data_IF_434288174811
#
_entry.id   IF_434288174811
#
_cell.length_a   1.000
_cell.length_b   1.000
_cell.length_c   1.000
_cell.angle_alpha   90.00
_cell.angle_beta   90.00
_cell.angle_gamma   90.00
#
_symmetry.space_group_name_H-M   'P 1'
#
loop_
_entity.id
_entity.type
_entity.pdbx_description
1 polymer ?
#
# COMPACT_ATOMS: atom_id res chain seq x y z
N UNK A 1 -35.80 64.85 -36.84
CA UNK A 1 -35.43 64.43 -35.64
C UNK A 1 -35.66 63.21 -36.58
N UNK A 2 -34.39 61.94 -36.46
CA UNK A 2 -35.03 60.51 -37.44
C UNK A 2 -34.54 59.63 -36.53
N UNK A 3 -35.88 59.57 -35.68
CA UNK A 3 -36.10 57.94 -35.39
C UNK A 3 -35.71 56.75 -36.18
N UNK A 4 -34.87 56.43 -35.66
CA UNK A 4 -34.12 54.78 -36.08
C UNK A 4 -34.83 53.89 -35.53
N UNK A 5 -35.88 53.24 -36.23
CA UNK A 5 -36.55 51.92 -36.15
C UNK A 5 -35.37 50.86 -35.94
N UNK A 6 -35.07 50.33 -34.76
CA UNK A 6 -34.25 48.94 -34.61
C UNK A 6 -35.11 47.80 -35.55
N UNK A 7 -34.55 47.59 -36.69
CA UNK A 7 -35.09 46.27 -36.97
C UNK A 7 -35.30 45.05 -36.58
N UNK A 8 -36.56 44.57 -36.17
CA UNK A 8 -36.89 43.24 -35.10
C UNK A 8 -35.62 42.10 -36.00
N UNK A 9 -35.60 42.38 -37.38
CA UNK A 9 -34.86 41.24 -37.24
C UNK A 9 -33.43 41.50 -36.98
N UNK A 10 -33.21 42.39 -37.04
CA UNK A 10 -31.24 42.71 -36.34
C UNK A 10 -31.43 42.35 -34.61
N UNK A 11 -32.52 43.04 -34.07
CA UNK A 11 -32.36 42.32 -32.93
C UNK A 11 -32.55 40.55 -32.57
N UNK A 12 -32.74 40.09 -33.73
CA UNK A 12 -33.13 38.66 -33.39
C UNK A 12 -32.15 37.83 -33.71
N UNK A 13 -31.13 38.56 -34.78
CA UNK A 13 -29.91 38.45 -35.26
C UNK A 13 -28.93 38.62 -34.04
N UNK A 14 -28.86 40.07 -33.29
CA UNK A 14 -28.10 39.70 -32.52
C UNK A 14 -28.49 38.79 -31.25
N UNK A 15 -29.57 38.40 -30.61
CA UNK A 15 -30.13 37.19 -29.85
C UNK A 15 -29.18 35.97 -30.06
N UNK A 16 -29.46 35.58 -31.48
CA UNK A 16 -29.46 34.48 -31.87
C UNK A 16 -27.52 34.38 -31.47
N UNK A 17 -27.06 35.41 -32.42
CA UNK A 17 -25.33 34.97 -32.24
C UNK A 17 -25.02 35.26 -30.85
N UNK A 18 -25.60 36.16 -30.32
CA UNK A 18 -25.26 36.23 -28.14
C UNK A 18 -25.96 34.47 -28.03
N UNK A 19 -26.50 33.99 -27.88
CA UNK A 19 -26.89 32.31 -27.60
C UNK A 19 -26.37 31.92 -28.05
N UNK A 20 -25.75 31.75 -29.44
CA UNK A 20 -24.59 30.73 -29.89
C UNK A 20 -23.36 30.61 -29.26
N UNK A 21 -22.69 32.32 -28.58
CA UNK A 21 -21.35 32.34 -28.28
C UNK A 21 -21.87 31.64 -27.26
N UNK A 22 -22.87 32.43 -25.87
CA UNK A 22 -22.67 31.52 -24.94
C UNK A 22 -22.89 29.65 -24.66
N UNK A 23 -23.83 29.39 -26.00
CA UNK A 23 -24.01 28.02 -25.82
C UNK A 23 -22.66 27.02 -25.86
N UNK A 24 -21.38 28.12 -27.15
CA UNK A 24 -20.36 27.65 -27.62
C UNK A 24 -19.52 27.69 -25.86
N UNK A 25 -19.03 29.11 -25.72
CA UNK A 25 -18.49 29.06 -24.22
C UNK A 25 -19.14 27.85 -23.49
N UNK A 26 -19.66 27.62 -23.19
CA UNK A 26 -21.08 26.76 -21.85
C UNK A 26 -20.53 25.38 -22.63
N UNK A 27 -20.10 24.71 -23.57
CA UNK A 27 -20.01 23.75 -24.45
C UNK A 27 -18.33 23.08 -24.22
N UNK A 28 -17.55 24.27 -24.28
CA UNK A 28 -15.69 24.30 -23.80
C UNK A 28 -15.80 24.37 -22.22
N UNK A 29 -16.28 24.83 -21.30
CA UNK A 29 -16.62 24.72 -20.03
C UNK A 29 -16.73 23.51 -19.38
N UNK A 30 -17.93 22.78 -19.89
CA UNK A 30 -18.38 21.97 -19.49
C UNK A 30 -16.73 20.11 -20.16
N UNK A 31 -16.61 20.83 -21.45
CA UNK A 31 -15.38 19.68 -22.20
C UNK A 31 -14.21 19.74 -20.91
N UNK A 32 -13.66 20.71 -20.81
CA UNK A 32 -12.58 21.12 -20.05
C UNK A 32 -13.02 20.97 -18.69
N UNK A 33 -13.97 20.94 -17.56
CA UNK A 33 -14.58 20.34 -16.69
C UNK A 33 -14.25 18.67 -17.04
N UNK A 34 -15.12 18.11 -17.80
CA UNK A 34 -15.02 16.44 -17.88
C UNK A 34 -13.41 15.92 -17.97
N UNK A 35 -12.28 16.43 -18.80
CA UNK A 35 -11.56 15.95 -19.22
C UNK A 35 -10.84 16.04 -17.84
N UNK A 36 -10.91 17.42 -16.74
CA UNK A 36 -10.22 17.39 -15.86
C UNK A 36 -10.65 16.38 -14.65
N UNK A 37 -11.70 16.03 -14.86
CA UNK A 37 -12.65 15.07 -14.18
C UNK A 37 -11.77 13.21 -14.08
N UNK A 38 -12.12 13.22 -15.87
CA UNK A 38 -10.75 12.02 -16.39
C UNK A 38 -9.47 12.18 -15.77
N UNK A 39 -8.92 13.16 -15.63
CA UNK A 39 -7.35 13.01 -14.97
C UNK A 39 -7.71 12.58 -13.59
N UNK A 40 -8.60 12.98 -13.20
CA UNK A 40 -8.82 12.70 -11.56
C UNK A 40 -8.51 10.90 -11.21
N UNK A 41 -9.26 10.40 -12.46
CA UNK A 41 -9.67 9.38 -12.37
C UNK A 41 -8.71 8.17 -12.58
N UNK A 42 -7.32 8.71 -13.08
CA UNK A 42 -5.88 7.90 -13.58
C UNK A 42 -4.93 7.53 -11.93
N UNK A 43 -5.64 7.85 -10.80
CA UNK A 43 -4.66 7.91 -10.35
C UNK A 43 -5.05 6.11 -9.56
N UNK A 44 -3.69 5.69 -10.13
CA UNK A 44 -3.78 3.83 -9.67
C UNK A 44 -2.73 3.90 -8.37
N UNK A 45 -3.51 3.50 -7.26
CA UNK A 45 -3.21 3.28 -5.98
C UNK A 45 -3.45 1.90 -6.07
N UNK A 46 -2.12 1.33 -5.88
CA UNK A 46 -1.66 -0.19 -5.90
C UNK A 46 -1.96 -0.19 -4.36
N UNK A 47 -3.23 -1.57 -3.98
CA UNK A 47 -3.61 -1.88 -2.72
C UNK A 47 -3.09 -3.59 -2.93
N UNK A 48 -2.19 -3.95 -3.33
CA UNK A 48 -1.69 -5.49 -3.76
C UNK A 48 -0.32 -5.53 -3.06
N UNK A 49 0.13 -4.57 -2.21
CA UNK A 49 1.20 -4.96 -1.82
C UNK A 49 2.35 -4.75 -2.47
N UNK A 50 3.42 -5.35 -1.88
CA UNK A 50 4.97 -5.28 -2.66
C UNK A 50 5.32 -5.87 -3.79
N UNK A 51 5.63 -5.63 -5.05
CA UNK A 51 6.09 -6.23 -6.14
C UNK A 51 7.25 -7.10 -5.67
N UNK A 52 7.55 -7.96 -6.26
CA UNK A 52 9.11 -9.11 -6.61
C UNK A 52 10.38 -8.00 -6.22
N UNK A 53 10.60 -6.69 -6.97
CA UNK A 53 11.56 -6.23 -7.03
C UNK A 53 11.96 -5.79 -6.06
N UNK A 54 10.86 -5.39 -4.91
CA UNK A 54 11.11 -5.27 -3.68
C UNK A 54 12.49 -5.83 -2.94
N UNK A 55 12.64 -7.05 -3.07
CA UNK A 55 13.62 -8.01 -2.38
C UNK A 55 14.97 -7.08 -2.91
N UNK A 56 15.05 -6.64 -3.35
CA UNK A 56 16.73 -5.54 -4.34
C UNK A 56 16.43 -4.26 -4.32
N UNK A 57 15.71 -3.93 -3.87
CA UNK A 57 15.67 -2.26 -4.00
C UNK A 57 16.66 -2.02 -2.80
N UNK A 58 17.35 -0.64 -2.80
CA UNK A 58 18.39 0.07 -2.27
C UNK A 58 17.84 0.16 -0.66
N UNK A 59 16.78 0.55 -0.44
CA UNK A 59 16.14 1.03 0.80
C UNK A 59 15.51 -0.89 1.20
N UNK A 60 16.18 -1.12 1.50
CA UNK A 60 15.79 -2.81 2.47
C UNK A 60 14.43 -2.44 3.21
N UNK A 61 13.48 -3.24 3.43
CA UNK A 61 12.37 -3.25 4.02
C UNK A 61 11.48 -2.02 3.98
N UNK A 62 11.58 -1.37 3.21
CA UNK A 62 10.75 0.34 2.99
C UNK A 62 10.62 0.12 1.63
N UNK A 63 9.07 0.52 1.66
CA UNK A 63 8.21 0.79 0.42
C UNK A 63 8.55 1.71 -0.02
N UNK A 64 8.19 2.01 -1.64
CA UNK A 64 9.19 2.93 -2.73
C UNK A 64 7.85 4.17 -3.00
N UNK A 65 7.46 4.60 -1.42
CA UNK A 65 6.49 5.78 -1.43
C UNK A 65 7.18 6.79 -1.95
N UNK A 66 7.98 7.02 -2.58
CA UNK A 66 8.82 8.01 -3.23
C UNK A 66 9.93 9.07 -2.14
N UNK A 67 9.14 9.79 -1.92
CA UNK A 67 9.96 10.18 -0.47
C UNK A 67 9.97 9.93 0.85
N UNK A 68 9.01 9.33 1.06
CA UNK A 68 8.28 9.06 2.39
C UNK A 68 9.43 8.48 3.01
N UNK A 69 9.52 8.47 4.47
CA UNK A 69 10.45 7.50 5.50
C UNK A 69 9.72 6.84 6.37
N UNK A 70 10.69 6.17 6.87
CA UNK A 70 9.95 5.65 8.10
C UNK A 70 10.13 6.46 9.42
N UNK A 71 9.01 6.13 9.98
CA UNK A 71 8.68 6.82 11.03
C UNK A 71 9.60 6.47 12.46
N UNK A 72 10.31 6.87 13.15
CA UNK A 72 11.09 6.53 14.42
C UNK A 72 10.63 5.29 15.07
N UNK A 73 11.39 4.15 15.30
CA UNK A 73 11.17 2.81 15.66
C UNK A 73 10.50 3.15 16.96
N UNK A 74 10.80 3.94 17.82
CA UNK A 74 10.10 4.07 19.63
C UNK A 74 8.77 4.02 19.55
N UNK A 75 7.97 4.77 18.35
CA UNK A 75 6.56 5.26 17.80
C UNK A 75 5.84 4.51 17.20
N UNK A 76 6.78 3.18 17.09
CA UNK A 76 6.01 2.23 16.44
C UNK A 76 4.76 1.74 17.14
N UNK A 77 3.39 1.80 17.16
CA UNK A 77 2.10 1.40 17.97
C UNK A 77 1.81 -0.47 17.42
N UNK A 78 3.09 -0.95 16.34
CA UNK A 78 2.65 -2.42 15.87
C UNK A 78 3.49 -3.19 16.68
N UNK A 79 3.49 -4.36 17.15
CA UNK A 79 4.11 -5.60 17.15
C UNK A 79 4.29 -6.70 16.32
N UNK A 80 5.09 -6.89 15.79
CA UNK A 80 5.45 -8.08 15.00
C UNK A 80 6.20 -9.44 16.09
N UNK A 81 5.44 -10.60 15.98
CA UNK A 81 5.21 -11.48 17.35
C UNK A 81 5.42 -12.92 16.40
N UNK A 82 6.99 -13.89 16.52
CA UNK A 82 6.67 -15.23 16.17
C UNK A 82 6.61 -16.15 17.26
N UNK A 83 5.86 -17.45 17.16
CA UNK A 83 5.67 -18.13 17.99
C UNK A 83 7.07 -19.04 18.55
N UNK A 84 8.20 -18.75 17.64
CA UNK A 84 9.16 -19.48 18.16
C UNK A 84 10.25 -18.73 17.09
N UNK A 85 11.44 -18.59 17.78
CA UNK A 85 13.03 -18.30 16.57
C UNK A 85 13.59 -19.64 16.07
N UNK A 86 13.37 -20.51 16.85
CA UNK A 86 13.67 -22.33 16.46
C UNK A 86 13.14 -22.87 15.36
N UNK A 87 13.82 -23.49 14.52
CA UNK A 87 13.23 -24.14 13.51
C UNK A 87 13.91 -25.78 13.31
N UNK A 88 12.72 -26.43 12.96
CA UNK A 88 13.23 -28.06 12.66
C UNK A 88 12.68 -28.03 11.08
N UNK A 89 13.25 -29.23 10.14
CA UNK A 89 12.53 -28.88 8.88
C UNK A 89 11.43 -29.61 8.82
N UNK A 90 10.75 -28.42 8.16
CA UNK A 90 9.43 -28.39 7.80
C UNK A 90 8.51 -27.70 8.60
N UNK A 91 9.16 -27.70 10.26
CA UNK A 91 8.03 -26.65 10.91
C UNK A 91 7.41 -25.67 10.58
N UNK A 92 5.85 -25.48 10.43
CA UNK A 92 5.51 -24.05 10.98
C UNK A 92 5.80 -23.56 12.00
N UNK A 93 6.20 -21.87 12.02
CA UNK A 93 5.72 -21.25 12.60
C UNK A 93 4.72 -19.90 12.01
N UNK A 94 4.21 -19.53 13.22
CA UNK A 94 3.28 -18.51 13.27
C UNK A 94 3.71 -17.15 13.33
N UNK A 95 3.54 -16.36 12.97
CA UNK A 95 3.92 -14.59 12.79
C UNK A 95 2.70 -13.27 12.68
N UNK A 96 2.45 -13.24 13.81
CA UNK A 96 1.12 -12.40 14.00
C UNK A 96 2.15 -10.96 14.41
N UNK A 97 0.58 -9.84 13.36
CA UNK A 97 1.22 -8.58 13.37
C UNK A 97 -0.45 -8.14 14.21
N UNK A 98 -0.25 -7.14 15.13
CA UNK A 98 -1.08 -6.19 15.57
C UNK A 98 -0.70 -5.12 16.64
N UNK A 99 -1.56 -4.32 16.67
CA UNK A 99 -1.05 -2.94 17.69
C UNK A 99 -1.20 -3.31 19.23
N UNK A 100 -0.84 -2.25 20.02
CA UNK A 100 -0.15 -2.52 21.12
C UNK A 100 -1.15 -2.25 21.92
N UNK A 101 -2.60 -0.74 21.31
CA UNK A 101 -3.81 -0.69 21.98
C UNK A 101 -4.69 -1.91 21.39
N UNK A 102 -4.57 -2.63 20.79
CA UNK A 102 -5.42 -3.56 20.10
C UNK A 102 -6.60 -2.83 19.31
N UNK A 103 -6.80 -1.08 19.15
CA UNK A 103 -7.86 -0.60 18.53
C UNK A 103 -7.33 -0.42 17.43
N UNK A 104 -6.05 0.35 17.28
CA UNK A 104 -5.05 0.79 16.01
C UNK A 104 -5.11 -0.15 14.58
N UNK A 105 -5.57 0.27 13.72
CA UNK A 105 -5.08 -0.75 12.17
C UNK A 105 -4.43 -0.22 11.61
N UNK A 106 -3.83 -1.05 10.88
CA UNK A 106 -2.96 -1.01 9.57
C UNK A 106 -3.45 -1.58 8.57
N UNK A 107 -2.93 -0.94 7.49
CA UNK A 107 -3.53 -1.18 6.05
C UNK A 107 -2.49 -2.09 5.36
N UNK A 108 -1.17 -1.74 5.36
CA UNK A 108 0.02 -2.89 4.79
C UNK A 108 1.31 -3.58 5.71
N UNK A 109 1.80 -4.41 4.99
CA UNK A 109 2.74 -4.67 5.62
C UNK A 109 3.68 -5.59 4.41
N UNK A 110 5.03 -5.87 4.88
CA UNK A 110 5.76 -6.80 4.37
C UNK A 110 6.69 -7.18 5.33
N UNK A 111 6.98 -8.79 5.10
CA UNK A 111 7.22 -9.53 6.16
C UNK A 111 8.64 -10.36 5.24
N UNK A 112 9.80 -10.39 5.86
CA UNK A 112 10.63 -11.02 5.53
C UNK A 112 11.33 -12.32 6.40
N UNK A 113 11.87 -13.47 6.54
CA UNK A 113 12.18 -14.81 7.26
C UNK A 113 13.74 -14.70 6.96
N UNK A 114 14.68 -14.32 7.55
CA UNK A 114 15.95 -14.63 7.33
C UNK A 114 16.59 -15.52 8.51
N UNK A 115 17.60 -16.37 7.66
CA UNK A 115 18.29 -16.89 9.03
C UNK A 115 19.25 -16.30 9.63
N UNK A 116 18.93 -16.14 11.12
CA UNK A 116 19.70 -15.72 11.89
C UNK A 116 21.23 -15.56 12.30
N UNK A 117 22.01 -16.94 11.34
CA UNK A 117 23.57 -16.72 11.51
C UNK A 117 23.72 -16.23 10.37
N UNK A 118 23.45 -16.41 8.97
CA UNK A 118 23.89 -16.41 7.40
C UNK A 118 23.16 -15.25 7.21
N UNK A 119 21.99 -14.38 7.64
CA UNK A 119 21.30 -13.46 7.52
C UNK A 119 20.73 -13.79 5.53
N UNK A 120 21.32 -15.04 5.12
CA UNK A 120 20.02 -15.06 4.14
C UNK A 120 18.47 -15.40 4.00
N UNK A 121 17.95 -15.02 3.05
CA UNK A 121 16.46 -15.85 2.70
C UNK A 121 16.05 -16.62 3.31
N UNK A 122 15.23 -17.29 3.85
CA UNK A 122 15.23 -18.68 4.16
C UNK A 122 13.62 -19.34 4.25
N UNK A 123 13.22 -20.26 3.96
CA UNK A 123 12.22 -21.21 3.85
C UNK A 123 10.88 -20.04 3.43
N UNK A 124 9.78 -20.37 3.17
CA UNK A 124 8.71 -20.61 2.28
C UNK A 124 7.49 -19.87 3.61
N UNK A 125 6.59 -18.54 2.82
CA UNK A 125 5.31 -18.42 3.58
C UNK A 125 4.47 -18.97 2.54
N UNK A 126 3.37 -19.51 3.49
CA UNK A 126 2.13 -19.73 2.93
C UNK A 126 1.25 -18.62 2.83
N UNK A 127 0.84 -18.71 1.76
CA UNK A 127 -0.34 -17.81 1.23
C UNK A 127 -1.57 -18.18 1.75
N UNK A 128 -2.49 -17.24 2.44
CA UNK A 128 -3.58 -16.98 3.29
C UNK A 128 -4.46 -15.90 2.70
N UNK A 129 -5.62 -15.84 2.58
CA UNK A 129 -6.25 -14.62 2.53
C UNK A 129 -5.56 -13.34 2.71
N UNK A 130 -6.38 -12.45 1.66
CA UNK A 130 -5.43 -10.94 1.54
C UNK A 130 -4.29 -11.07 2.09
N UNK A 131 -3.52 -11.75 1.37
CA UNK A 131 -1.57 -12.17 1.64
C UNK A 131 -1.69 -12.86 0.27
N UNK A 132 -0.05 -12.20 -0.14
CA UNK A 132 0.95 -12.49 -1.10
C UNK A 132 1.84 -12.79 -0.78
N UNK A 133 2.48 -13.87 -1.17
CA UNK A 133 4.18 -14.26 -0.91
C UNK A 133 5.12 -14.04 -2.15
N UNK A 134 6.28 -13.66 -1.79
CA UNK A 134 7.14 -13.01 -2.84
C UNK A 134 8.45 -14.04 -2.34
N UNK A 135 8.31 -15.52 -3.21
CA UNK A 135 9.68 -16.46 -2.62
C UNK A 135 10.90 -16.00 -2.83
N UNK A 136 11.09 -15.16 -4.03
CA UNK A 136 12.18 -14.38 -4.34
C UNK A 136 13.03 -14.13 -3.05
N UNK A 137 12.38 -13.56 -2.17
CA UNK A 137 13.37 -13.10 -1.10
C UNK A 137 12.86 -13.37 0.35
N UNK A 138 12.07 -14.93 0.42
CA UNK A 138 11.43 -15.11 1.61
C UNK A 138 10.57 -14.24 1.81
N UNK A 139 9.36 -13.73 1.45
CA UNK A 139 8.85 -12.67 2.08
C UNK A 139 7.04 -13.05 1.87
N UNK A 140 6.40 -12.57 2.43
CA UNK A 140 5.18 -11.61 2.60
C UNK A 140 4.90 -11.03 3.00
N UNK A 141 3.39 -10.58 1.93
CA UNK A 141 2.89 -8.90 2.18
C UNK A 141 1.19 -9.07 1.60
N UNK A 142 0.54 -8.33 1.91
CA UNK A 142 -0.75 -7.60 1.84
C UNK A 142 -1.23 -7.81 0.70
N UNK A 143 -2.29 -7.88 0.29
CA UNK A 143 -3.30 -8.03 -1.50
C UNK A 143 -4.27 -7.29 -1.35
N UNK A 144 -4.63 -6.28 -0.05
CA UNK A 144 -5.55 -5.68 -0.13
C UNK A 144 -5.33 -4.65 0.38
N UNK A 145 -5.82 -3.28 0.41
CA UNK A 145 -5.75 -1.97 1.42
C UNK A 145 -6.56 -1.75 2.26
N UNK A 146 -7.28 -2.30 2.89
CA UNK A 146 -8.14 -2.62 3.89
C UNK A 146 -7.70 -2.47 4.96
N UNK A 147 -7.90 -1.90 5.95
CA UNK A 147 -7.95 -1.63 7.30
C UNK A 147 -8.07 -2.44 8.50
N UNK A 148 -6.75 -3.64 9.08
CA UNK A 148 -6.42 -4.24 9.75
C UNK A 148 -6.36 -4.21 10.84
N UNK A 149 -7.32 -4.81 12.02
CA UNK A 149 -6.83 -4.81 13.34
C UNK A 149 -5.47 -5.77 13.62
N UNK A 150 -5.64 -7.35 12.68
CA UNK A 150 -4.47 -7.59 12.86
C UNK A 150 -4.12 -8.75 11.78
N UNK A 151 -2.82 -9.45 11.75
CA UNK A 151 -2.75 -10.06 10.66
C UNK A 151 -2.12 -11.72 10.94
N UNK A 152 -2.59 -12.57 11.12
CA UNK A 152 -1.50 -13.95 11.39
C UNK A 152 -1.25 -14.33 10.09
N UNK A 153 0.05 -14.78 9.86
CA UNK A 153 0.76 -15.15 8.92
C UNK A 153 1.49 -16.71 9.46
N UNK A 154 1.89 -17.71 8.29
CA UNK A 154 2.08 -18.73 8.31
C UNK A 154 3.79 -19.06 7.61
N UNK A 155 5.44 -19.46 8.24
CA UNK A 155 6.31 -19.89 7.82
C UNK A 155 6.81 -20.99 7.73
N UNK A 156 7.57 -21.53 6.67
CA UNK A 156 7.43 -22.99 6.84
C UNK A 156 8.94 -23.01 6.35
N UNK A 157 9.70 -23.76 7.38
CA UNK A 157 10.78 -23.86 7.76
C UNK A 157 11.41 -25.04 6.41
N UNK A 158 12.16 -24.81 5.63
CA UNK A 158 13.22 -25.42 4.69
C UNK A 158 13.24 -26.67 5.56
N UNK A 159 12.86 -27.80 4.48
CA UNK A 159 13.15 -28.97 4.55
C UNK A 159 14.55 -30.26 5.12
N UNK A 160 15.59 -29.47 4.87
CA UNK A 160 17.09 -30.13 5.23
C UNK A 160 18.02 -28.95 5.90
N UNK A 161 17.42 -28.52 6.44
CA UNK A 161 18.05 -27.69 7.84
C UNK A 161 17.30 -27.61 9.26
N UNK A 162 18.19 -26.98 10.28
CA UNK A 162 18.00 -26.94 11.66
C UNK A 162 18.11 -25.75 11.62
N UNK A 163 17.89 -24.90 12.81
CA UNK A 163 18.61 -23.95 13.14
C UNK A 163 17.28 -22.77 13.93
N UNK A 164 18.23 -21.22 13.56
CA UNK A 164 17.62 -20.16 13.82
C UNK A 164 17.04 -19.13 12.94
N UNK A 165 15.72 -18.45 13.02
CA UNK A 165 15.25 -17.54 12.16
C UNK A 165 14.57 -16.30 12.60
N UNK A 166 15.05 -15.13 12.28
CA UNK A 166 14.00 -14.41 12.70
C UNK A 166 13.56 -13.81 11.47
N UNK A 167 12.12 -12.77 11.66
CA UNK A 167 11.32 -12.28 10.74
C UNK A 167 11.60 -10.60 11.07
N UNK A 168 11.78 -10.17 9.73
CA UNK A 168 11.97 -8.69 9.77
C UNK A 168 11.28 -8.18 8.84
N UNK A 169 11.02 -6.53 8.39
CA UNK A 169 10.24 -5.95 7.39
C UNK A 169 9.32 -4.53 8.01
N UNK A 170 8.30 -4.25 7.38
CA UNK A 170 7.08 -3.23 7.53
C UNK A 170 6.27 -3.69 7.90
N UNK A 171 5.62 -2.79 9.11
CA UNK A 171 4.05 -2.03 8.78
C UNK A 171 3.71 -0.84 8.67
N UNK A 172 2.48 -0.66 7.99
CA UNK A 172 2.08 -0.01 7.21
C UNK A 172 0.96 1.22 7.95
N UNK A 173 0.89 1.90 8.20
CA UNK A 173 -0.70 2.57 8.71
C UNK A 173 -0.86 3.23 7.54
N UNK A 174 -0.36 4.26 6.78
CA UNK A 174 -0.99 4.92 5.40
C UNK A 174 0.20 4.94 4.57
N UNK A 175 -0.02 5.36 3.27
CA UNK A 175 1.05 5.76 2.23
C UNK A 175 2.52 6.13 2.97
N UNK A 176 2.38 7.50 3.84
CA UNK A 176 3.27 8.14 4.44
C UNK A 176 3.86 7.74 5.38
N UNK A 177 3.39 6.92 6.24
CA UNK A 177 2.87 6.52 7.71
C UNK A 177 3.37 5.41 8.07
N UNK A 178 4.80 4.91 7.91
CA UNK A 178 5.22 3.06 7.98
C UNK A 178 6.65 2.83 9.11
N UNK A 179 6.19 1.83 9.51
CA UNK A 179 7.99 1.43 10.27
C UNK A 179 8.53 0.79 9.57
N UNK A 180 9.57 0.59 9.30
CA UNK A 180 10.04 -0.28 8.69
C UNK A 180 11.36 -1.12 9.67
N UNK A 181 12.12 -1.69 9.47
CA UNK A 181 13.13 -2.86 9.58
C UNK A 181 12.36 -2.92 11.28
N UNK A 182 11.54 -4.13 11.16
CA UNK A 182 10.58 -3.93 12.30
C UNK A 182 11.28 -5.66 12.73
N UNK A 183 11.90 -5.86 13.76
CA UNK A 183 12.16 -7.51 14.27
C UNK A 183 11.02 -7.97 14.98
N UNK A 184 10.68 -8.87 14.30
CA UNK A 184 9.66 -9.75 15.09
C UNK A 184 10.47 -10.54 16.67
N UNK A 185 9.33 -9.63 17.66
CA UNK A 185 9.43 -10.44 18.64
C UNK A 185 9.35 -12.13 18.84
N UNK A 186 9.94 -12.95 19.86
CA UNK A 186 9.65 -13.97 20.18
C UNK A 186 8.83 -14.26 21.53
N UNK A 187 7.68 -15.07 21.24
CA UNK A 187 6.80 -15.15 22.61
C UNK A 187 7.59 -15.73 23.23
N UNK A 188 8.00 -15.86 24.67
CA UNK A 188 8.54 -16.41 25.70
C UNK A 188 8.23 -17.56 25.93
N UNK A 189 8.95 -18.77 25.54
CA UNK A 189 8.04 -20.09 26.20
C UNK A 189 7.53 -19.82 27.41
N UNK A 190 6.33 -20.28 28.03
CA UNK A 190 5.75 -20.36 29.59
C UNK A 190 5.85 -21.78 29.62
#
# INVERSE_FOLDING_TARGET
MIERSIDNNYLKSLIKSYLVTVMFNLSVLCSALWILVSFLCLTNAFPDGAPADTCVKQRANQPNHGKARTQPGQTNPYEVVADSETFHPGQPISVTIYSNDQKSTFRGFFIQARDAHSNEWIGEWVQSENTKTIPECSAITHSDNRDKLGAKLFWKAPQNKRGRVYFTGTVLKEYNTFWSDVVAKVLAAQ
#
